data_IF_214741936607
#
_entry.id   IF_214741936607
#
_cell.length_a   1.000
_cell.length_b   1.000
_cell.length_c   1.000
_cell.angle_alpha   90.00
_cell.angle_beta   90.00
_cell.angle_gamma   90.00
#
_symmetry.space_group_name_H-M   'P 1'
#
loop_
_entity.id
_entity.type
_entity.pdbx_description
1 polymer ?
#
# COMPACT_ATOMS: atom_id res chain seq x y z
N UNK A 1 11.34 10.28 -24.00
CA UNK A 1 11.54 10.27 -22.56
C UNK A 1 11.32 8.58 -22.30
N UNK A 2 12.24 8.34 -20.95
CA UNK A 2 12.69 6.76 -20.32
C UNK A 2 12.41 6.21 -19.25
N UNK A 3 11.28 5.91 -18.72
CA UNK A 3 10.76 5.50 -17.88
C UNK A 3 11.80 4.43 -16.96
N UNK A 4 11.58 3.79 -15.96
CA UNK A 4 11.95 3.13 -14.95
C UNK A 4 11.08 2.64 -14.15
N UNK A 5 10.86 1.19 -13.79
CA UNK A 5 10.65 0.24 -12.69
C UNK A 5 11.27 0.05 -11.65
N UNK A 6 11.45 0.34 -10.83
CA UNK A 6 12.48 0.27 -9.53
C UNK A 6 11.68 -1.22 -8.60
N UNK A 7 12.35 -2.17 -8.71
CA UNK A 7 11.38 -3.65 -8.00
C UNK A 7 10.79 -3.99 -8.89
N UNK A 8 10.80 -5.71 -9.47
CA UNK A 8 10.72 -6.36 -9.99
C UNK A 8 9.73 -7.58 -9.02
N UNK A 9 8.92 -7.25 -8.44
CA UNK A 9 8.00 -7.96 -7.53
C UNK A 9 6.11 -8.32 -8.42
N UNK A 10 5.49 -8.68 -8.16
CA UNK A 10 4.30 -8.85 -8.70
C UNK A 10 3.76 -7.49 -9.52
N UNK A 11 4.31 -6.60 -8.37
CA UNK A 11 3.15 -5.63 -8.64
C UNK A 11 4.57 -4.71 -9.69
N UNK A 12 5.39 -4.06 -9.00
CA UNK A 12 6.43 -3.72 -10.06
C UNK A 12 6.35 -4.31 -11.69
N UNK A 13 6.75 -5.58 -11.62
CA UNK A 13 5.96 -6.09 -12.77
C UNK A 13 4.52 -5.87 -13.95
N UNK A 14 3.91 -5.69 -13.20
CA UNK A 14 2.79 -5.33 -13.46
C UNK A 14 2.23 -4.17 -14.00
N UNK A 15 3.17 -3.34 -13.33
CA UNK A 15 3.32 -2.03 -13.47
C UNK A 15 3.98 -1.10 -15.11
N UNK A 16 4.91 -2.40 -15.01
CA UNK A 16 6.29 -2.15 -16.44
C UNK A 16 5.66 -2.52 -17.34
N UNK A 17 4.79 -3.96 -17.30
CA UNK A 17 4.16 -4.05 -18.73
C UNK A 17 3.11 -3.29 -18.70
N UNK A 18 2.08 -2.55 -18.15
CA UNK A 18 1.44 -1.71 -18.66
C UNK A 18 1.96 -0.07 -18.63
N UNK A 19 3.02 0.24 -18.31
CA UNK A 19 4.07 1.82 -18.65
C UNK A 19 4.45 0.85 -20.24
N UNK A 20 4.83 -0.05 -20.59
CA UNK A 20 5.82 -0.76 -21.73
C UNK A 20 4.99 -0.70 -23.16
N UNK A 21 3.35 -0.73 -22.68
CA UNK A 21 2.69 -0.72 -24.14
C UNK A 21 2.41 0.41 -24.96
N UNK A 22 3.02 1.35 -23.79
CA UNK A 22 3.57 2.71 -25.01
C UNK A 22 4.11 3.33 -24.81
N UNK A 23 5.39 2.86 -24.17
CA UNK A 23 6.23 3.66 -23.47
C UNK A 23 7.95 3.36 -23.95
N UNK A 24 8.88 3.59 -23.70
CA UNK A 24 10.15 2.93 -23.70
C UNK A 24 10.49 2.70 -22.38
N UNK A 25 10.29 1.49 -21.50
CA UNK A 25 10.17 1.28 -20.37
C UNK A 25 11.14 0.03 -20.19
N UNK A 26 11.96 0.62 -18.62
CA UNK A 26 13.00 -0.17 -18.24
C UNK A 26 12.77 -0.52 -16.81
N UNK A 27 13.27 -2.23 -16.62
CA UNK A 27 12.73 -2.76 -15.18
C UNK A 27 14.18 -3.02 -14.45
N UNK A 28 14.31 -2.60 -13.23
CA UNK A 28 15.35 -3.52 -12.68
C UNK A 28 14.62 -3.93 -11.02
N UNK A 29 15.70 -4.42 -10.41
CA UNK A 29 15.12 -5.21 -8.92
C UNK A 29 17.07 -5.51 -8.54
N UNK A 30 17.19 -5.91 -7.03
CA UNK A 30 18.24 -6.58 -6.34
C UNK A 30 18.60 -7.68 -7.17
N UNK A 31 17.47 -8.89 -7.32
CA UNK A 31 18.00 -10.30 -8.28
C UNK A 31 17.52 -9.59 -9.61
N UNK A 32 18.27 -10.40 -10.55
CA UNK A 32 18.41 -10.30 -11.93
C UNK A 32 17.00 -10.69 -12.24
N UNK A 33 16.26 -10.39 -13.36
CA UNK A 33 14.76 -11.59 -13.21
C UNK A 33 14.92 -11.62 -14.87
N UNK A 34 14.54 -12.61 -15.38
CA UNK A 34 14.56 -13.05 -17.03
C UNK A 34 12.77 -12.25 -17.51
N UNK A 35 13.16 -11.12 -17.36
CA UNK A 35 11.88 -9.96 -17.90
C UNK A 35 12.84 -8.97 -19.31
N UNK A 36 12.13 -8.37 -19.92
CA UNK A 36 12.52 -7.82 -20.94
C UNK A 36 13.11 -6.68 -21.06
N UNK A 37 13.99 -5.83 -21.00
CA UNK A 37 14.62 -4.60 -20.70
C UNK A 37 15.06 -4.58 -19.25
N UNK A 38 15.35 -5.78 -18.72
CA UNK A 38 15.90 -5.65 -17.36
C UNK A 38 17.62 -5.25 -17.71
N UNK A 39 17.89 -3.86 -16.67
CA UNK A 39 18.89 -3.55 -16.72
C UNK A 39 19.71 -3.26 -15.39
N UNK A 40 21.10 -3.41 -15.51
CA UNK A 40 21.48 -2.88 -13.85
C UNK A 40 21.07 -1.47 -13.06
N UNK A 41 20.62 -1.54 -11.83
CA UNK A 41 20.31 -0.48 -10.83
C UNK A 41 20.19 1.06 -11.40
N UNK A 42 21.89 1.26 -11.93
CA UNK A 42 22.84 2.31 -12.00
C UNK A 42 22.04 2.95 -13.42
N UNK A 43 21.80 1.76 -14.39
CA UNK A 43 21.39 2.31 -15.57
C UNK A 43 20.04 3.01 -15.58
N UNK A 44 18.91 2.43 -14.39
CA UNK A 44 17.70 2.84 -14.43
C UNK A 44 17.64 3.76 -13.89
N UNK A 45 18.16 4.02 -13.00
CA UNK A 45 18.40 5.32 -12.13
C UNK A 45 18.60 6.55 -12.79
N UNK A 46 19.28 6.55 -13.86
CA UNK A 46 19.40 7.55 -15.43
C UNK A 46 18.13 7.94 -16.18
N UNK A 47 17.16 7.24 -15.72
CA UNK A 47 15.84 7.22 -16.39
C UNK A 47 14.95 9.04 -15.61
N UNK A 48 14.50 10.16 -16.76
CA UNK A 48 14.16 10.70 -16.32
C UNK A 48 12.70 10.63 -15.04
N UNK A 49 11.63 9.67 -15.23
CA UNK A 49 10.59 9.41 -14.68
C UNK A 49 11.33 7.54 -13.93
N UNK A 50 11.17 7.69 -12.52
CA UNK A 50 11.04 6.59 -11.68
C UNK A 50 9.73 6.10 -10.96
N UNK A 51 9.38 4.75 -11.23
CA UNK A 51 8.44 4.49 -10.54
C UNK A 51 9.01 3.26 -9.63
N UNK A 52 9.01 3.28 -8.33
CA UNK A 52 9.34 2.80 -7.52
C UNK A 52 8.39 1.81 -6.61
N UNK A 53 8.46 0.48 -6.90
CA UNK A 53 7.54 -0.24 -6.56
C UNK A 53 8.68 -1.62 -5.50
N UNK A 54 9.01 -1.00 -4.41
CA UNK A 54 9.85 -1.97 -3.59
C UNK A 54 9.22 -2.39 -2.43
N UNK A 55 9.56 -3.15 -1.51
CA UNK A 55 8.79 -3.52 -0.14
C UNK A 55 9.02 -2.18 0.86
N UNK A 56 8.25 -1.76 1.18
CA UNK A 56 8.41 -0.21 2.16
C UNK A 56 9.79 -0.06 3.01
N UNK A 57 9.78 -1.81 3.45
CA UNK A 57 10.76 -1.48 4.74
C UNK A 57 12.01 -1.20 4.02
N UNK A 58 12.33 -1.29 2.56
CA UNK A 58 13.72 -1.98 2.09
C UNK A 58 13.71 -0.05 1.76
N UNK A 59 13.19 0.56 1.29
CA UNK A 59 13.47 1.59 0.31
C UNK A 59 13.61 2.44 1.19
N UNK A 60 14.53 3.24 2.20
CA UNK A 60 15.57 3.91 2.59
C UNK A 60 16.76 3.15 2.42
N UNK A 61 16.74 2.09 2.70
CA UNK A 61 18.24 1.91 2.24
C UNK A 61 19.08 1.80 1.26
N UNK A 62 17.86 1.14 0.21
CA UNK A 62 17.84 1.28 -1.41
C UNK A 62 18.06 3.00 -1.87
N UNK A 63 17.87 3.80 -1.03
CA UNK A 63 17.91 5.65 -1.38
C UNK A 63 19.59 6.14 -1.29
N UNK A 64 19.42 5.49 0.30
CA UNK A 64 20.93 5.86 0.66
C UNK A 64 21.74 5.09 -0.15
N UNK A 65 21.67 4.01 -0.88
CA UNK A 65 22.90 3.27 -1.33
C UNK A 65 23.35 3.01 -2.90
N UNK A 66 22.03 3.85 -3.02
CA UNK A 66 21.85 3.71 -5.16
C UNK A 66 21.48 4.81 -5.86
N UNK A 67 20.63 5.93 -4.95
CA UNK A 67 19.96 6.82 -5.24
C UNK A 67 20.88 7.98 -5.42
N UNK A 68 21.05 8.74 -6.39
CA UNK A 68 21.15 10.09 -6.74
C UNK A 68 20.73 11.43 -7.15
N UNK A 69 20.33 11.98 -6.78
CA UNK A 69 19.10 13.37 -6.74
C UNK A 69 19.71 13.81 -8.34
N UNK A 70 19.12 13.50 -9.41
CA UNK A 70 19.53 14.24 -10.50
C UNK A 70 18.23 14.84 -11.55
N UNK A 71 16.86 15.71 -10.04
CA UNK A 71 15.29 16.06 -10.85
C UNK A 71 14.34 14.73 -11.34
N UNK A 72 15.02 13.67 -11.23
CA UNK A 72 14.10 12.79 -11.66
C UNK A 72 12.36 12.57 -11.31
N UNK A 73 11.52 12.46 -11.76
CA UNK A 73 10.39 12.52 -11.33
C UNK A 73 10.25 10.97 -10.73
N UNK A 74 9.51 11.26 -9.67
CA UNK A 74 9.66 10.18 -8.96
C UNK A 74 7.93 9.64 -8.47
N UNK A 75 7.34 8.27 -8.60
CA UNK A 75 6.11 7.78 -8.69
C UNK A 75 6.49 6.76 -7.55
N UNK A 76 5.36 6.93 -6.53
CA UNK A 76 6.02 5.95 -5.18
C UNK A 76 4.51 5.09 -5.43
N UNK A 77 5.05 3.73 -5.94
CA UNK A 77 3.70 2.89 -5.70
C UNK A 77 3.77 1.43 -4.97
N UNK A 78 4.53 1.53 -4.04
CA UNK A 78 5.09 1.04 -2.60
C UNK A 78 3.97 1.29 -1.83
N UNK A 79 3.29 0.87 -1.10
CA UNK A 79 1.91 1.07 -0.11
C UNK A 79 2.56 0.78 1.36
N UNK A 80 2.81 1.16 2.41
CA UNK A 80 3.21 1.06 4.06
C UNK A 80 3.63 2.31 4.61
N UNK A 81 3.92 1.87 6.01
CA UNK A 81 4.61 2.77 6.76
C UNK A 81 6.00 2.47 7.19
N UNK A 82 6.82 2.66 7.41
CA UNK A 82 8.35 2.28 7.60
C UNK A 82 8.22 2.10 9.51
N UNK A 83 8.30 0.84 9.89
CA UNK A 83 7.99 0.41 11.38
C UNK A 83 9.09 0.90 12.16
N UNK A 84 10.36 1.29 11.45
CA UNK A 84 11.29 1.44 12.65
C UNK A 84 11.28 2.89 13.16
N UNK A 85 10.63 3.91 11.86
CA UNK A 85 11.05 5.55 12.22
C UNK A 85 9.17 5.92 12.37
N UNK A 86 8.22 4.79 12.21
CA UNK A 86 7.08 5.11 11.58
C UNK A 86 6.72 6.30 10.73
N UNK A 87 7.84 6.84 9.77
CA UNK A 87 7.71 7.69 8.90
C UNK A 87 6.70 6.83 7.70
N UNK A 88 6.26 7.99 6.56
CA UNK A 88 5.77 7.92 5.77
C UNK A 88 6.68 7.73 4.33
N UNK A 89 6.50 7.13 3.44
CA UNK A 89 7.00 6.97 2.45
C UNK A 89 7.51 8.67 1.65
N UNK A 90 6.83 9.31 1.17
CA UNK A 90 7.05 10.57 1.00
C UNK A 90 7.82 11.52 2.40
N UNK A 91 7.86 11.47 3.13
CA UNK A 91 8.67 11.70 4.46
C UNK A 91 10.25 11.16 4.01
N UNK A 92 10.60 9.73 3.71
CA UNK A 92 11.44 9.12 3.34
C UNK A 92 12.18 9.39 2.30
N UNK A 93 11.57 9.67 1.03
CA UNK A 93 11.80 10.37 -0.36
C UNK A 93 12.17 12.18 -0.31
N UNK A 94 11.49 12.35 1.01
CA UNK A 94 12.07 13.78 1.44
C UNK A 94 13.62 13.99 1.35
N UNK A 95 13.69 13.29 2.19
CA UNK A 95 15.53 12.93 2.62
C UNK A 95 16.34 13.16 1.44
N UNK A 96 15.99 12.57 0.24
CA UNK A 96 16.68 12.32 -1.08
C UNK A 96 16.48 13.74 -1.82
N UNK A 97 15.33 13.88 -2.05
CA UNK A 97 14.58 14.85 -2.93
C UNK A 97 13.65 15.90 -3.04
N UNK A 98 13.35 16.95 -3.60
CA UNK A 98 12.15 17.88 -3.08
C UNK A 98 11.09 17.61 -3.98
N UNK A 99 9.81 17.88 -2.79
CA UNK A 99 8.95 17.35 -2.61
C UNK A 99 7.87 17.86 -4.00
N UNK A 100 8.46 18.89 -4.40
CA UNK A 100 7.66 19.20 -6.25
C UNK A 100 7.79 17.37 -7.37
N UNK A 101 8.80 17.07 -6.96
CA UNK A 101 9.68 15.37 -7.53
C UNK A 101 8.80 14.30 -7.33
N UNK A 102 7.55 14.08 -6.14
CA UNK A 102 7.10 13.32 -5.75
C UNK A 102 5.51 12.89 -6.04
N UNK A 103 5.42 11.95 -6.77
CA UNK A 103 3.80 11.88 -6.56
C UNK A 103 3.76 10.32 -6.00
N UNK A 104 2.42 9.33 -5.79
CA UNK A 104 2.37 8.59 -5.16
C UNK A 104 0.95 8.17 -5.74
N UNK A 105 1.02 6.32 -6.28
CA UNK A 105 0.09 5.62 -7.19
C UNK A 105 -0.86 4.91 -6.17
N UNK A 106 -2.19 5.19 -6.30
CA UNK A 106 -3.12 4.43 -4.93
C UNK A 106 -4.49 4.12 -6.26
N UNK A 107 -5.47 3.44 -5.38
CA UNK A 107 -6.62 2.94 -5.61
C UNK A 107 -6.51 1.15 -6.60
N UNK A 108 -7.81 1.00 -6.49
CA UNK A 108 -7.79 -0.63 -6.94
C UNK A 108 -7.25 -1.47 -7.92
N UNK A 109 -6.16 -1.97 -7.85
CA UNK A 109 -5.58 -2.43 -8.79
C UNK A 109 -4.63 -4.03 -8.33
N UNK A 110 -5.56 -5.14 -8.67
CA UNK A 110 -4.73 -6.78 -8.23
C UNK A 110 -3.40 -6.48 -9.67
N UNK A 111 -1.96 -6.72 -9.07
CA UNK A 111 -1.24 -6.82 -10.28
C UNK A 111 -1.75 -7.96 -11.08
N UNK A 112 -2.03 -9.10 -10.81
CA UNK A 112 -3.05 -10.33 -12.03
C UNK A 112 -3.86 -9.90 -12.95
N UNK A 113 -4.70 -8.95 -12.44
CA UNK A 113 -5.84 -8.23 -13.16
C UNK A 113 -5.16 -7.06 -14.03
N UNK A 114 -3.94 -6.47 -13.85
CA UNK A 114 -3.44 -5.65 -14.95
C UNK A 114 -2.17 -6.02 -15.52
N UNK A 115 -2.49 -7.40 -15.27
CA UNK A 115 -1.10 -8.24 -16.18
C UNK A 115 -1.78 -9.00 -17.30
N UNK A 116 -3.46 -8.80 -16.97
CA UNK A 116 -4.45 -9.50 -17.83
C UNK A 116 -5.08 -8.37 -18.52
N UNK A 117 -4.23 -7.59 -18.62
CA UNK A 117 -5.01 -6.02 -18.73
C UNK A 117 -6.52 -6.02 -18.50
N UNK A 118 -7.11 -6.37 -17.78
CA UNK A 118 -8.52 -6.19 -17.36
C UNK A 118 -8.44 -4.56 -16.67
N UNK A 119 -9.94 -3.65 -16.99
CA UNK A 119 -10.03 -2.48 -16.70
C UNK A 119 -10.06 -2.10 -15.16
N UNK A 120 -9.15 -1.27 -14.66
CA UNK A 120 -8.92 -0.51 -13.75
C UNK A 120 -8.68 1.05 -13.53
N UNK A 121 -9.04 1.63 -12.31
CA UNK A 121 -8.64 2.99 -12.13
C UNK A 121 -7.65 3.39 -10.77
N UNK A 122 -6.82 3.89 -11.43
CA UNK A 122 -5.58 4.94 -10.51
C UNK A 122 -5.54 5.81 -10.34
N UNK A 123 -4.93 6.50 -9.40
CA UNK A 123 -5.24 7.84 -8.65
C UNK A 123 -3.44 8.01 -8.53
N UNK A 124 -3.44 8.91 -8.79
CA UNK A 124 -1.76 9.42 -8.85
C UNK A 124 -1.79 11.15 -8.14
N UNK A 125 -1.42 10.82 -7.01
CA UNK A 125 -1.57 12.24 -6.03
C UNK A 125 -0.11 12.61 -5.94
N UNK A 126 -0.17 13.94 -6.16
CA UNK A 126 1.38 14.91 -6.39
C UNK A 126 1.28 15.88 -5.55
N UNK A 127 2.25 16.38 -5.25
CA UNK A 127 2.93 17.97 -4.71
C UNK A 127 2.77 18.60 -6.05
N UNK A 128 3.53 18.45 -7.21
CA UNK A 128 2.79 18.75 -8.78
C UNK A 128 2.31 18.62 -9.41
N UNK A 129 1.47 18.65 -9.91
CA UNK A 129 0.05 18.22 -10.51
C UNK A 129 0.52 17.95 -12.17
N UNK A 130 1.81 18.59 -12.56
CA UNK A 130 1.92 19.09 -13.68
C UNK A 130 2.85 17.51 -13.59
N UNK A 131 3.68 16.85 -13.09
CA UNK A 131 4.22 15.58 -12.87
C UNK A 131 3.53 14.64 -13.10
N UNK A 132 2.21 14.62 -12.25
CA UNK A 132 1.08 13.53 -11.81
C UNK A 132 0.53 13.05 -13.37
N UNK A 133 0.14 14.38 -13.92
CA UNK A 133 -0.48 14.39 -15.83
C UNK A 133 0.27 13.75 -16.57
N UNK A 134 1.80 14.03 -16.09
CA UNK A 134 2.68 13.16 -17.09
C UNK A 134 2.77 11.50 -16.49
N UNK A 135 3.08 11.33 -15.39
CA UNK A 135 2.84 10.03 -15.18
C UNK A 135 1.37 9.24 -15.69
N UNK A 136 0.51 10.01 -15.47
CA UNK A 136 -0.91 9.83 -15.81
C UNK A 136 -1.06 9.39 -17.55
N UNK A 137 -0.21 10.34 -18.44
CA UNK A 137 -0.57 10.02 -19.65
C UNK A 137 0.35 8.82 -20.22
N UNK A 138 1.12 8.33 -19.55
CA UNK A 138 2.18 7.13 -19.71
C UNK A 138 1.17 5.49 -19.47
N UNK A 139 -0.19 5.60 -18.75
CA UNK A 139 -0.54 4.34 -19.00
C UNK A 139 -1.88 3.84 -19.82
N UNK A 140 -1.75 2.48 -20.23
CA UNK A 140 -2.64 2.29 -21.62
C UNK A 140 -3.98 2.90 -21.25
N UNK A 141 -5.21 2.01 -22.34
CA UNK A 141 -6.14 2.70 -22.31
C UNK A 141 -7.27 2.25 -21.28
N UNK A 142 -6.43 0.45 -21.05
CA UNK A 142 -7.76 -0.31 -20.02
C UNK A 142 -6.90 0.22 -18.47
N UNK A 143 -6.10 1.19 -18.30
CA UNK A 143 -6.38 1.63 -17.04
C UNK A 143 -6.58 3.12 -17.21
N UNK A 144 -7.85 3.44 -16.27
CA UNK A 144 -7.97 4.55 -16.06
C UNK A 144 -7.50 5.42 -15.16
N UNK A 145 -6.56 6.71 -15.39
CA UNK A 145 -5.82 7.41 -14.22
C UNK A 145 -6.38 8.43 -13.82
N UNK A 146 -6.63 9.24 -12.86
CA UNK A 146 -7.18 10.25 -12.51
C UNK A 146 -5.84 11.28 -11.76
N UNK A 147 -5.87 12.05 -11.48
CA UNK A 147 -4.95 13.56 -11.05
C UNK A 147 -5.58 13.70 -9.57
N UNK A 148 -4.90 13.68 -8.53
CA UNK A 148 -5.01 14.32 -7.34
C UNK A 148 -4.17 14.98 -6.68
N UNK A 149 -4.06 15.77 -5.51
CA UNK A 149 -3.02 16.59 -5.23
C UNK A 149 -3.27 16.53 -3.39
N UNK A 150 -3.87 15.28 -3.26
CA UNK A 150 -3.55 14.49 -1.43
C UNK A 150 -2.83 13.61 -1.47
N UNK A 151 -1.45 13.57 -1.32
CA UNK A 151 -0.51 12.49 -1.44
C UNK A 151 -0.52 12.03 0.00
N UNK A 152 -0.41 12.53 1.13
CA UNK A 152 -0.83 12.07 2.53
C UNK A 152 -2.30 11.05 2.73
N UNK A 153 -3.38 11.46 2.03
CA UNK A 153 -4.41 11.30 2.02
C UNK A 153 -3.94 9.39 1.18
N UNK A 154 -3.38 9.53 0.06
CA UNK A 154 -3.11 8.39 -0.67
C UNK A 154 -2.74 7.17 -0.35
N UNK A 155 -1.21 7.54 0.75
CA UNK A 155 -0.57 7.13 1.50
C UNK A 155 -0.91 6.48 2.29
N UNK A 156 -1.80 7.11 3.12
CA UNK A 156 -2.57 6.40 4.37
C UNK A 156 -3.42 4.90 4.38
N UNK A 157 -4.30 5.81 2.46
CA UNK A 157 -5.22 4.59 2.30
C UNK A 157 -4.60 2.95 1.87
N UNK A 158 -3.59 3.55 1.14
CA UNK A 158 -2.58 2.22 0.75
C UNK A 158 -1.86 1.58 1.71
N UNK A 159 -1.54 1.93 2.77
CA UNK A 159 -1.14 1.68 3.97
C UNK A 159 -2.16 0.82 4.84
N UNK A 160 -3.05 1.90 5.14
CA UNK A 160 -4.05 1.05 6.41
C UNK A 160 -4.87 0.04 5.85
N UNK A 161 -5.50 -0.06 4.22
CA UNK A 161 -5.73 -1.04 3.74
C UNK A 161 -5.80 -2.32 3.95
N UNK A 162 -4.44 -2.41 3.96
CA UNK A 162 -3.99 -3.99 3.83
C UNK A 162 -4.09 -3.96 5.48
N UNK A 163 -4.04 -3.52 6.50
CA UNK A 163 -4.24 -4.20 7.48
C UNK A 163 -6.39 -4.10 7.90
N UNK A 164 -6.70 -3.38 7.60
CA UNK A 164 -7.94 -3.75 7.00
C UNK A 164 -8.34 -5.05 6.46
N UNK A 165 -7.43 -5.53 5.58
CA UNK A 165 -7.77 -6.46 4.75
C UNK A 165 -7.42 -7.50 5.83
N UNK A 166 -6.51 -7.55 6.35
CA UNK A 166 -6.16 -8.35 7.60
C UNK A 166 -7.02 -9.05 8.75
N UNK A 167 -8.05 -7.64 9.09
CA UNK A 167 -8.83 -7.76 9.86
C UNK A 167 -10.57 -8.42 8.71
N UNK A 168 -10.42 -7.77 8.11
CA UNK A 168 -11.95 -9.04 7.38
C UNK A 168 -11.59 -10.11 6.55
N UNK A 169 -10.28 -11.03 6.86
CA UNK A 169 -9.48 -12.49 6.85
C UNK A 169 -10.22 -12.96 7.44
N UNK A 170 -10.16 -11.95 9.31
CA UNK A 170 -9.78 -12.67 10.29
C UNK A 170 -11.47 -12.94 10.14
N UNK A 171 -12.49 -11.64 9.81
CA UNK A 171 -14.02 -11.97 10.11
C UNK A 171 -14.59 -13.02 9.65
N UNK A 172 -13.51 -13.60 8.03
CA UNK A 172 -14.33 -14.35 7.21
C UNK A 172 -13.71 -15.83 7.34
N UNK A 173 -12.54 -15.90 8.21
CA UNK A 173 -12.10 -17.25 8.81
C UNK A 173 -12.69 -17.69 10.05
N UNK A 174 -13.05 -16.74 10.92
CA UNK A 174 -14.28 -16.80 12.00
C UNK A 174 -15.40 -17.61 11.43
N UNK A 175 -16.02 -17.15 10.25
CA UNK A 175 -17.26 -17.66 9.67
C UNK A 175 -18.70 -16.25 9.90
N UNK A 176 -17.81 -15.23 10.37
CA UNK A 176 -18.94 -14.23 10.99
C UNK A 176 -20.15 -13.86 10.42
N UNK A 177 -19.81 -14.38 8.93
CA UNK A 177 -21.12 -14.08 7.85
C UNK A 177 -20.62 -12.53 7.34
N UNK A 178 -21.72 -12.10 6.19
CA UNK A 178 -21.48 -10.97 5.06
C UNK A 178 -21.69 -9.70 5.88
N UNK A 179 -23.08 -9.62 6.88
CA UNK A 179 -23.10 -8.65 8.20
C UNK A 179 -21.91 -8.00 8.64
N UNK A 180 -21.28 -8.88 9.25
CA UNK A 180 -20.24 -9.18 10.28
C UNK A 180 -18.78 -7.81 9.19
N UNK A 181 -18.37 -8.77 8.34
CA UNK A 181 -17.77 -8.23 7.27
C UNK A 181 -18.08 -6.71 6.71
N UNK A 182 -18.93 -6.48 6.01
CA UNK A 182 -19.95 -5.74 6.03
C UNK A 182 -19.46 -4.32 6.58
N UNK A 183 -19.91 -4.30 8.27
CA UNK A 183 -19.66 -3.45 9.51
C UNK A 183 -18.08 -3.09 10.05
N UNK A 184 -17.32 -4.23 9.60
CA UNK A 184 -16.07 -4.52 9.93
C UNK A 184 -15.21 -3.06 8.71
N UNK A 185 -15.55 -3.77 7.53
CA UNK A 185 -15.32 -2.81 6.39
C UNK A 185 -15.59 -1.16 6.66
N UNK A 186 -16.84 -0.95 6.60
CA UNK A 186 -17.47 0.29 6.78
C UNK A 186 -17.00 1.10 8.63
N UNK A 187 -16.70 0.31 9.31
CA UNK A 187 -16.22 0.85 10.63
C UNK A 187 -14.38 1.10 10.16
N UNK A 188 -13.70 0.44 9.63
CA UNK A 188 -12.73 0.38 9.29
C UNK A 188 -12.22 1.70 8.29
N UNK A 189 -13.32 1.86 7.54
CA UNK A 189 -12.98 3.34 6.61
C UNK A 189 -13.45 4.46 7.86
N UNK A 190 -14.18 4.58 8.39
CA UNK A 190 -14.37 5.29 9.22
C UNK A 190 -12.50 5.55 10.42
N UNK A 191 -12.53 4.58 10.91
CA UNK A 191 -11.18 4.54 11.64
C UNK A 191 -9.69 4.95 10.65
N UNK A 192 -9.73 4.64 9.65
CA UNK A 192 -8.51 5.16 8.11
C UNK A 192 -9.41 6.39 8.63
N UNK A 193 -10.11 6.84 8.30
CA UNK A 193 -10.77 8.40 8.02
C UNK A 193 -10.22 9.65 8.89
N UNK A 194 -10.47 8.48 10.64
CA UNK A 194 -9.71 9.50 11.90
C UNK A 194 -8.53 9.87 11.42
N UNK A 195 -7.64 8.56 11.61
CA UNK A 195 -6.45 8.46 11.54
C UNK A 195 -5.38 8.98 10.36
N UNK A 196 -6.52 9.50 9.33
CA UNK A 196 -5.76 10.18 8.38
C UNK A 196 -5.68 12.21 8.22
N UNK A 197 -7.56 12.01 8.65
CA UNK A 197 -7.61 13.13 9.19
C UNK A 197 -6.39 14.40 10.34
N UNK A 198 -5.84 13.72 11.07
CA UNK A 198 -5.02 13.98 12.32
C UNK A 198 -3.67 13.86 10.94
N UNK A 199 -2.81 13.47 10.53
CA UNK A 199 -1.96 13.76 9.78
C UNK A 199 -2.39 14.51 8.17
N UNK A 200 -3.21 15.37 7.90
CA UNK A 200 -3.75 16.64 7.32
C UNK A 200 -4.09 15.89 5.88
N UNK A 201 -4.31 14.72 5.88
CA UNK A 201 -5.16 14.12 4.61
C UNK A 201 -6.39 14.62 4.56
N UNK A 202 -7.20 14.50 3.27
CA UNK A 202 -8.19 14.98 2.92
C UNK A 202 -9.68 14.09 3.03
N UNK A 203 -10.66 14.19 3.26
CA UNK A 203 -11.81 13.21 4.03
C UNK A 203 -12.49 12.55 2.22
N UNK A 204 -12.36 13.44 1.40
CA UNK A 204 -12.62 12.63 0.03
C UNK A 204 -12.17 11.60 -0.39
N UNK A 205 -10.35 12.12 -0.11
CA UNK A 205 -9.63 10.72 -0.81
C UNK A 205 -10.20 9.36 -0.31
N UNK A 206 -10.05 9.34 1.21
CA UNK A 206 -10.94 8.34 2.14
C UNK A 206 -12.14 7.55 1.21
N UNK A 207 -12.93 8.21 0.59
CA UNK A 207 -14.30 7.79 0.22
C UNK A 207 -14.17 7.61 -1.53
N UNK A 208 -12.87 7.84 -1.77
CA UNK A 208 -12.63 7.82 -3.32
C UNK A 208 -12.01 6.18 -3.83
N UNK A 209 -11.49 6.33 -4.90
CA UNK A 209 -10.66 5.09 -5.61
C UNK A 209 -9.51 4.76 -4.63
N UNK A 210 -8.25 5.76 -4.25
CA UNK A 210 -7.74 5.62 -2.96
C UNK A 210 -8.13 4.68 -2.03
N UNK A 211 -9.12 5.18 -1.20
CA UNK A 211 -9.53 4.95 0.43
C UNK A 211 -10.71 3.79 -0.27
N UNK A 212 -12.03 4.23 0.08
CA UNK A 212 -12.43 3.21 -0.36
C UNK A 212 -12.82 1.73 -1.23
N UNK A 213 -12.47 2.46 -2.54
CA UNK A 213 -12.05 1.88 -4.13
C UNK A 213 -11.65 0.44 -3.69
N UNK A 214 -10.18 1.13 -3.15
CA UNK A 214 -8.93 0.25 -2.92
C UNK A 214 -9.28 -0.76 -1.51
N UNK A 215 -9.96 -0.27 -0.62
CA UNK A 215 -9.97 -1.44 0.38
C UNK A 215 -11.27 -2.19 0.19
N UNK A 216 -12.10 -2.29 -0.58
CA UNK A 216 -13.51 -3.01 -0.86
C UNK A 216 -12.57 -4.32 -1.97
N UNK A 217 -11.85 -3.51 -2.61
CA UNK A 217 -10.89 -4.76 -3.50
C UNK A 217 -10.40 -5.22 -2.34
N UNK A 218 -9.17 -4.84 -1.77
CA UNK A 218 -8.68 -6.03 -1.18
C UNK A 218 -8.90 -6.41 0.24
N UNK A 219 -10.20 -6.05 0.78
CA UNK A 219 -10.89 -6.70 2.03
C UNK A 219 -11.77 -7.89 1.38
N UNK A 220 -11.75 -8.01 -0.07
CA UNK A 220 -12.81 -9.15 -0.40
C UNK A 220 -12.58 -9.92 -0.98
N UNK A 221 -11.31 -10.42 -1.07
CA UNK A 221 -10.89 -11.47 -2.15
C UNK A 221 -9.09 -11.69 -2.00
N UNK A 222 -9.13 -13.38 -1.98
CA UNK A 222 -8.17 -13.79 -1.68
C UNK A 222 -6.88 -13.91 -2.54
N UNK A 223 -7.27 -13.09 -3.50
CA UNK A 223 -6.52 -12.16 -4.18
C UNK A 223 -5.07 -11.40 -3.28
N UNK A 224 -5.98 -11.04 -2.23
CA UNK A 224 -4.87 -10.29 -1.29
C UNK A 224 -4.22 -11.26 -0.39
N UNK A 225 -2.97 -10.70 -0.34
CA UNK A 225 -2.12 -11.52 0.77
C UNK A 225 -2.83 -11.26 1.91
N UNK A 226 -2.63 -10.01 2.81
CA UNK A 226 -3.17 -9.55 3.72
C UNK A 226 -4.18 -10.01 4.37
N UNK A 227 -5.25 -10.39 3.44
CA UNK A 227 -6.49 -10.67 3.11
C UNK A 227 -6.73 -12.64 3.77
N UNK A 228 -5.14 -13.20 2.89
CA UNK A 228 -4.58 -14.37 3.38
C UNK A 228 -4.53 -14.86 4.58
N UNK A 229 -3.32 -13.71 5.15
CA UNK A 229 -2.87 -13.83 6.61
C UNK A 229 -4.36 -13.77 7.66
N UNK A 230 -5.25 -12.65 7.38
CA UNK A 230 -6.63 -12.61 7.94
C UNK A 230 -6.99 -13.97 8.22
N UNK A 231 -7.59 -15.01 7.59
CA UNK A 231 -8.13 -16.28 7.17
C UNK A 231 -7.10 -17.45 8.23
N UNK A 232 -5.80 -16.99 7.94
CA UNK A 232 -5.05 -17.97 8.45
C UNK A 232 -4.73 -17.54 10.16
N UNK A 233 -4.76 -16.06 10.58
CA UNK A 233 -4.84 -15.70 12.17
C UNK A 233 -5.93 -16.59 12.56
N UNK A 234 -7.40 -16.65 11.52
CA UNK A 234 -8.60 -16.70 12.87
C UNK A 234 -8.32 -18.37 12.75
N UNK A 235 -7.41 -18.94 12.33
CA UNK A 235 -7.33 -20.58 12.60
C UNK A 235 -6.03 -20.58 14.04
N UNK A 236 -5.74 -19.63 14.68
CA UNK A 236 -4.61 -19.75 15.19
C UNK A 236 -3.36 -20.18 15.19
N UNK A 237 -3.13 -19.93 14.17
CA UNK A 237 -1.61 -20.27 13.23
C UNK A 237 -0.66 -19.32 13.50
N UNK A 238 0.61 -19.54 14.20
CA UNK A 238 1.66 -18.66 14.63
C UNK A 238 1.99 -17.96 13.36
N UNK A 239 2.39 -16.71 13.35
CA UNK A 239 2.49 -15.46 12.65
C UNK A 239 3.81 -15.95 11.83
N UNK A 240 4.75 -16.74 12.15
CA UNK A 240 5.57 -17.18 12.16
C UNK A 240 5.69 -18.06 10.56
N UNK A 241 4.56 -19.01 11.24
CA UNK A 241 4.23 -19.99 9.92
C UNK A 241 3.23 -19.55 8.46
N UNK A 242 2.41 -18.12 9.48
CA UNK A 242 1.95 -17.54 7.81
C UNK A 242 2.61 -17.33 7.30
N UNK A 243 3.43 -16.36 7.68
CA UNK A 243 4.99 -15.48 6.78
C UNK A 243 4.89 -16.39 6.01
N UNK A 244 5.80 -17.80 6.59
CA UNK A 244 6.78 -18.93 5.81
C UNK A 244 5.98 -19.73 5.06
N UNK A 245 4.56 -19.64 4.89
CA UNK A 245 3.73 -19.98 3.75
C UNK A 245 3.02 -19.07 2.68
N UNK A 246 3.38 -17.65 3.26
CA UNK A 246 2.84 -17.30 2.33
C UNK A 246 4.09 -17.45 0.91
N UNK A 247 4.98 -17.37 1.35
CA UNK A 247 6.34 -17.14 0.40
C UNK A 247 6.28 -15.50 -0.10
N UNK A 248 5.74 -14.44 0.52
CA UNK A 248 5.62 -13.14 0.19
C UNK A 248 5.22 -12.43 1.21
N UNK A 249 6.06 -10.71 0.89
CA UNK A 249 5.76 -10.00 2.13
C UNK A 249 4.51 -9.69 1.74
N UNK A 250 4.01 -9.75 3.45
CA UNK A 250 2.46 -9.23 3.38
C UNK A 250 2.65 -7.50 4.06
N UNK A 251 2.76 -6.54 3.44
CA UNK A 251 3.12 -5.20 3.74
C UNK A 251 2.13 -4.37 5.16
N UNK A 252 0.98 -5.42 5.19
CA UNK A 252 -0.05 -5.28 6.36
C UNK A 252 0.75 -5.77 7.95
N UNK A 253 1.12 -6.55 8.22
CA UNK A 253 1.51 -7.22 9.03
C UNK A 253 2.65 -6.01 9.30
N UNK A 254 3.55 -5.47 9.17
CA UNK A 254 4.36 -4.24 9.48
C UNK A 254 3.80 -3.18 9.70
N UNK A 255 2.93 -2.30 8.68
CA UNK A 255 2.21 -1.58 8.66
C UNK A 255 0.80 -1.63 10.10
N UNK A 256 0.86 -3.02 10.25
CA UNK A 256 -0.78 -2.68 11.46
C UNK A 256 0.74 -1.95 13.30
N UNK A 257 1.84 -2.56 12.92
CA UNK A 257 2.75 -2.13 13.96
C UNK A 257 3.01 -0.60 14.05
N UNK A 258 3.38 -0.11 12.73
CA UNK A 258 3.73 1.20 12.14
C UNK A 258 2.54 2.30 12.82
N UNK A 259 1.19 1.90 12.68
CA UNK A 259 0.15 2.48 12.92
C UNK A 259 -0.58 2.52 13.95
N UNK A 260 -0.29 1.25 15.10
CA UNK A 260 -0.14 0.99 16.38
C UNK A 260 0.16 2.37 16.96
N UNK A 261 1.50 2.03 16.60
CA UNK A 261 2.69 3.08 17.40
C UNK A 261 2.43 4.58 17.26
N UNK A 262 1.90 5.02 15.85
CA UNK A 262 1.66 6.26 15.85
C UNK A 262 0.11 6.38 16.20
N UNK A 263 -0.80 5.71 16.75
CA UNK A 263 -2.04 5.52 17.17
C UNK A 263 -1.71 6.15 18.61
N UNK A 264 -1.38 5.34 19.33
CA UNK A 264 -0.80 5.17 20.91
C UNK A 264 -0.02 6.67 20.77
N UNK A 265 0.92 7.07 20.49
CA UNK A 265 1.80 8.16 20.31
C UNK A 265 0.89 9.73 20.25
N UNK A 266 0.03 9.60 19.29
CA UNK A 266 -1.10 10.73 19.01
C UNK A 266 -2.15 10.54 20.00
N UNK A 267 -2.72 9.10 20.95
CA UNK A 267 -3.99 9.45 21.31
C UNK A 267 -5.11 8.93 20.19
N UNK A 268 -4.63 8.56 18.63
CA UNK A 268 -5.62 7.96 17.90
C UNK A 268 -6.47 7.20 18.08
N UNK A 269 -7.91 7.07 18.20
CA UNK A 269 -8.72 5.78 18.46
C UNK A 269 -8.67 5.04 17.35
N UNK A 270 -7.81 4.08 17.49
CA UNK A 270 -7.84 2.99 16.42
C UNK A 270 -8.04 1.35 16.74
N UNK A 271 -9.24 1.24 17.19
CA UNK A 271 -9.59 -0.11 17.56
C UNK A 271 -9.42 -1.48 16.81
N UNK A 272 -9.96 -1.04 15.79
CA UNK A 272 -9.50 -2.25 14.93
C UNK A 272 -8.18 -2.89 14.32
N UNK A 273 -7.41 -1.55 14.51
CA UNK A 273 -5.32 -1.56 14.33
C UNK A 273 -4.83 -2.08 15.50
N UNK A 274 -5.64 -1.51 16.39
CA UNK A 274 -5.01 -2.40 17.76
C UNK A 274 -5.21 -3.91 18.18
N UNK A 275 -6.40 -4.55 17.90
CA UNK A 275 -7.41 -5.27 17.78
C UNK A 275 -5.91 -6.48 16.68
N UNK A 276 -6.33 -6.48 15.55
CA UNK A 276 -5.12 -6.92 14.93
C UNK A 276 -3.61 -7.03 15.40
N UNK A 277 -3.16 -5.92 15.67
CA UNK A 277 -1.77 -5.98 16.57
C UNK A 277 -1.56 -6.97 17.07
N UNK A 278 -2.72 -6.93 18.12
CA UNK A 278 -2.36 -7.93 19.52
C UNK A 278 -2.85 -9.53 19.01
N UNK A 279 -3.81 -9.98 17.61
CA UNK A 279 -3.84 -11.23 17.11
C UNK A 279 -2.20 -11.56 16.65
N UNK A 280 -1.44 -10.34 15.68
CA UNK A 280 -0.27 -10.67 15.28
C UNK A 280 1.01 -10.73 16.66
N UNK A 281 0.54 -10.72 17.76
CA UNK A 281 0.99 -10.67 18.78
C UNK A 281 1.01 -12.26 19.74
N UNK A 282 -0.17 -12.90 19.03
CA UNK A 282 -1.19 -14.45 19.42
C UNK A 282 -2.27 -14.29 20.48
N UNK A 283 -2.90 -13.22 20.26
CA UNK A 283 -3.95 -12.94 21.07
C UNK A 283 -4.98 -13.74 20.15
N UNK A 284 -5.64 -14.53 20.49
CA UNK A 284 -6.96 -15.64 20.16
C UNK A 284 -7.93 -14.62 19.40
N UNK A 285 -8.05 -15.22 18.24
CA UNK A 285 -9.77 -14.46 17.43
C UNK A 285 -10.80 -14.38 18.00
N UNK A 286 -11.14 -14.99 18.74
CA UNK A 286 -12.49 -14.87 19.45
C UNK A 286 -12.42 -14.37 20.82
N UNK A 287 -11.27 -13.40 21.43
CA UNK A 287 -10.78 -12.80 22.20
C UNK A 287 -10.98 -11.11 21.95
N UNK A 288 -10.14 -11.29 20.68
CA UNK A 288 -10.24 -9.77 19.64
C UNK A 288 -12.07 -9.80 19.31
N UNK A 289 -12.88 -10.56 18.80
CA UNK A 289 -13.98 -10.23 18.69
C UNK A 289 -14.80 -9.51 19.95
N UNK A 290 -15.12 -10.08 20.87
CA UNK A 290 -15.58 -10.23 22.23
C UNK A 290 -15.48 -8.63 22.48
N UNK A 291 -13.63 -8.63 22.70
CA UNK A 291 -13.46 -6.58 22.84
C UNK A 291 -13.73 -5.44 22.07
N UNK A 292 -13.67 -6.10 20.60
CA UNK A 292 -14.23 -5.43 19.23
C UNK A 292 -15.98 -4.89 19.65
N UNK A 293 -16.86 -6.07 19.83
CA UNK A 293 -18.15 -6.11 20.51
C UNK A 293 -18.44 -5.17 21.53
N UNK A 294 -17.76 -5.06 22.10
CA UNK A 294 -17.92 -4.30 23.88
C UNK A 294 -17.98 -3.06 23.68
N UNK A 295 -19.03 -2.24 24.25
CA UNK A 295 -18.86 -0.85 24.47
C UNK A 295 -17.74 -0.48 25.41
N UNK A 296 -16.79 0.24 24.75
CA UNK A 296 -16.00 0.48 25.73
C UNK A 296 -15.96 1.83 25.97
N UNK A 297 -16.06 2.49 26.93
CA UNK A 297 -16.29 4.07 27.48
C UNK A 297 -15.42 4.84 27.12
N UNK A 298 -15.72 5.61 26.04
CA UNK A 298 -14.92 6.64 25.51
C UNK A 298 -14.66 7.66 27.08
N UNK A 299 -12.99 6.98 27.32
CA UNK A 299 -12.53 8.45 28.39
C UNK A 299 -12.11 9.30 27.34
#
# INVERSE_FOLDING_TARGET
MKIAVIGAGKWGSAIYDALSVNNSCLITSFHQKAVPNFVNIKEALECEFLVFALSTQGIRSYLRENFENKKQKILIASKGIETNTCQFLDEIFLEFVDKEQICVLSGPSFASEVMQKLPCALVINAYNQQNAKEFASFFPNYIKTYVGDDVRGAEICGAYKNVLAIASGISDGLNLGNNARASLIARGLIEMCRFGKFFGAKEETFLGLSGAGDLFLTASSTLSRNYRVGLDLAKNKPLSEILKGLGEVAEGVQTAFAINTLAKKHKIYTPIVHEVVLMLEGKKAQECLIDLMLPKEIS
#
